data_IF_846635207261
#
_entry.id   IF_846635207261
#
_cell.length_a   1.000
_cell.length_b   1.000
_cell.length_c   1.000
_cell.angle_alpha   90.00
_cell.angle_beta   90.00
_cell.angle_gamma   90.00
#
_symmetry.space_group_name_H-M   'P 1'
#
loop_
_entity.id
_entity.type
_entity.pdbx_description
1 polymer ?
#
# COMPACT_ATOMS: atom_id res chain seq x y z
N UNK A 1 7.76 -23.61 30.65
CA UNK A 1 6.71 -23.33 31.28
C UNK A 1 5.76 -23.94 30.81
N UNK A 2 4.88 -24.75 31.27
CA UNK A 2 3.70 -25.29 30.35
C UNK A 2 2.58 -25.13 30.27
N UNK A 3 2.05 -25.43 29.19
CA UNK A 3 0.61 -24.55 29.08
C UNK A 3 -0.55 -24.80 29.63
N UNK A 4 -0.73 -23.35 30.23
CA UNK A 4 -2.16 -23.29 30.92
C UNK A 4 -3.15 -22.92 30.07
N UNK A 5 -3.59 -24.24 29.75
CA UNK A 5 -4.62 -24.29 28.65
C UNK A 5 -5.39 -26.18 29.01
N UNK A 6 -6.48 -25.60 29.92
CA UNK A 6 -6.62 -26.96 30.73
C UNK A 6 -7.48 -28.20 29.21
N UNK A 7 -7.15 -29.50 29.51
CA UNK A 7 -7.82 -29.57 28.59
C UNK A 7 -9.15 -29.78 28.38
N UNK A 8 -9.76 -30.19 27.00
CA UNK A 8 -11.57 -29.84 26.86
C UNK A 8 -12.04 -31.21 27.22
N UNK A 9 -11.90 -32.68 27.41
CA UNK A 9 -12.05 -33.46 27.85
C UNK A 9 -12.45 -33.37 29.04
N UNK A 10 -12.12 -32.67 30.35
CA UNK A 10 -11.90 -32.16 31.66
C UNK A 10 -13.22 -31.30 32.14
N UNK A 11 -14.08 -30.59 31.13
CA UNK A 11 -14.66 -30.06 31.67
C UNK A 11 -16.18 -30.04 32.08
N UNK A 12 -17.37 -29.87 32.60
CA UNK A 12 -18.49 -30.52 33.01
C UNK A 12 -19.32 -29.85 31.54
N UNK A 13 -20.10 -30.89 31.25
CA UNK A 13 -21.27 -30.52 29.45
C UNK A 13 -21.46 -29.38 29.83
N UNK A 14 -22.53 -28.73 30.79
CA UNK A 14 -22.69 -27.47 30.78
C UNK A 14 -22.20 -26.59 30.36
N UNK A 15 -21.02 -26.31 30.95
CA UNK A 15 -20.08 -24.92 30.93
C UNK A 15 -19.51 -25.03 29.14
N UNK A 16 -18.91 -26.27 28.47
CA UNK A 16 -18.93 -25.91 27.16
C UNK A 16 -20.08 -25.42 26.25
N UNK A 17 -21.29 -25.85 26.67
CA UNK A 17 -22.35 -25.60 25.77
C UNK A 17 -22.45 -24.23 26.34
N UNK A 18 -22.39 -23.36 27.09
CA UNK A 18 -22.69 -22.08 27.10
C UNK A 18 -21.44 -21.01 26.54
N UNK A 19 -20.16 -21.80 26.70
CA UNK A 19 -19.35 -20.80 25.99
C UNK A 19 -19.34 -20.64 24.43
N UNK A 20 -19.80 -21.87 24.34
CA UNK A 20 -20.22 -21.55 22.37
C UNK A 20 -21.34 -20.74 22.23
N UNK A 21 -22.58 -20.73 22.51
CA UNK A 21 -23.72 -19.95 22.72
C UNK A 21 -23.13 -18.65 22.64
N UNK A 22 -21.94 -18.36 23.82
CA UNK A 22 -22.04 -16.74 23.89
C UNK A 22 -21.07 -15.90 22.71
N UNK A 23 -20.23 -17.08 21.84
CA UNK A 23 -20.03 -16.56 21.01
C UNK A 23 -21.26 -16.35 19.32
N UNK A 24 -21.83 -17.47 19.52
CA UNK A 24 -22.37 -17.52 18.49
C UNK A 24 -23.48 -16.54 18.37
N UNK A 25 -24.04 -16.02 19.92
CA UNK A 25 -25.54 -15.30 19.78
C UNK A 25 -25.09 -13.67 18.83
N UNK A 26 -23.92 -13.30 19.67
CA UNK A 26 -23.53 -12.00 19.11
C UNK A 26 -23.52 -11.76 17.68
N UNK A 27 -22.65 -12.92 17.33
CA UNK A 27 -22.16 -13.08 15.76
C UNK A 27 -23.40 -13.35 15.13
N UNK A 28 -24.90 -14.11 15.38
CA UNK A 28 -25.74 -14.15 14.59
C UNK A 28 -26.40 -12.35 14.99
N UNK A 29 -27.08 -12.08 15.98
CA UNK A 29 -27.34 -10.58 16.16
C UNK A 29 -26.42 -9.59 15.21
N UNK A 30 -25.24 -9.62 15.36
CA UNK A 30 -24.76 -8.75 14.06
C UNK A 30 -24.80 -8.34 13.01
N UNK A 31 -24.95 -10.20 12.88
CA UNK A 31 -25.13 -10.40 11.12
C UNK A 31 -27.06 -10.40 10.69
N UNK A 32 -27.66 -10.08 11.79
CA UNK A 32 -29.37 -9.98 11.76
C UNK A 32 -29.44 -8.35 11.24
N UNK A 33 -28.23 -7.65 12.30
CA UNK A 33 -28.50 -6.02 12.56
C UNK A 33 -28.44 -5.64 11.04
N UNK A 34 -28.01 -6.03 10.33
CA UNK A 34 -27.90 -5.41 8.70
C UNK A 34 -26.67 -4.37 8.42
N UNK A 35 -25.44 -4.64 8.88
CA UNK A 35 -24.57 -3.92 9.04
C UNK A 35 -24.67 -3.87 7.23
N UNK A 36 -24.20 -2.09 6.84
CA UNK A 36 -24.36 -2.14 5.28
C UNK A 36 -22.52 -2.23 4.74
N UNK A 37 -22.22 -2.92 3.60
CA UNK A 37 -21.06 -3.68 3.55
C UNK A 37 -20.53 -2.02 3.85
N UNK A 38 -18.94 -2.00 4.13
CA UNK A 38 -18.53 -0.62 4.25
C UNK A 38 -18.65 -0.59 2.52
N UNK A 39 -18.80 1.33 2.30
CA UNK A 39 -18.59 1.35 0.71
C UNK A 39 -17.58 0.99 0.63
N UNK A 40 -17.61 0.72 -1.05
CA UNK A 40 -16.51 -0.13 -1.96
C UNK A 40 -16.52 1.32 -2.06
N UNK A 41 -15.00 1.80 -1.67
CA UNK A 41 -14.19 3.19 -2.40
C UNK A 41 -13.99 2.57 -3.81
N UNK A 42 -14.52 3.42 -4.81
CA UNK A 42 -14.45 3.02 -5.81
C UNK A 42 -13.12 4.09 -6.92
N UNK A 43 -12.26 2.66 -6.75
CA UNK A 43 -10.90 3.57 -7.54
C UNK A 43 -11.21 4.54 -8.80
N UNK A 44 -10.84 5.33 -8.37
CA UNK A 44 -10.63 6.33 -9.68
C UNK A 44 -9.53 6.28 -10.78
N UNK A 45 -9.84 6.17 -11.47
CA UNK A 45 -8.80 6.14 -12.81
C UNK A 45 -9.28 7.71 -13.11
N UNK A 46 -7.97 8.23 -13.66
CA UNK A 46 -7.20 9.34 -14.22
C UNK A 46 -6.66 9.03 -15.28
N UNK A 47 -6.87 9.81 -16.99
CA UNK A 47 -6.09 9.97 -17.48
C UNK A 47 -4.96 10.99 -17.53
N UNK A 48 -4.40 11.41 -18.73
CA UNK A 48 -3.68 12.65 -18.92
C UNK A 48 -3.79 12.76 -20.67
N UNK A 49 -2.94 14.20 -20.64
CA UNK A 49 -3.15 15.10 -21.91
C UNK A 49 -1.69 15.34 -22.03
N UNK A 50 -0.93 14.61 -23.42
CA UNK A 50 0.35 15.09 -23.24
C UNK A 50 0.26 16.60 -24.01
N UNK A 51 1.03 17.13 -22.78
CA UNK A 51 1.44 18.63 -23.57
C UNK A 51 2.44 19.51 -23.74
N UNK A 52 3.66 18.82 -23.30
CA UNK A 52 5.01 18.98 -24.13
C UNK A 52 5.98 17.56 -23.90
N UNK A 53 6.43 17.09 -24.99
CA UNK A 53 7.65 16.33 -24.93
C UNK A 53 9.12 16.89 -24.61
N UNK A 54 10.10 16.57 -23.93
CA UNK A 54 11.55 17.13 -23.87
C UNK A 54 12.64 15.97 -23.94
N UNK A 55 13.60 16.05 -24.56
CA UNK A 55 14.65 15.43 -24.69
C UNK A 55 15.47 15.03 -23.33
N UNK A 56 15.49 13.32 -23.00
CA UNK A 56 15.77 13.11 -21.99
C UNK A 56 17.40 12.14 -22.79
N UNK A 57 18.40 11.58 -21.87
CA UNK A 57 19.18 10.75 -22.12
C UNK A 57 18.79 9.42 -21.93
N UNK A 58 18.93 8.78 -23.16
CA UNK A 58 18.50 7.70 -22.92
C UNK A 58 19.19 6.35 -22.30
N UNK A 59 20.27 7.04 -21.79
CA UNK A 59 21.52 6.19 -21.12
C UNK A 59 20.90 6.15 -19.54
N UNK A 60 20.30 7.43 -19.13
CA UNK A 60 20.27 7.57 -17.64
C UNK A 60 19.17 6.36 -17.13
N UNK A 61 19.45 5.43 -16.53
CA UNK A 61 18.68 5.15 -15.75
C UNK A 61 18.39 5.91 -14.14
N UNK A 62 17.16 6.67 -14.70
CA UNK A 62 16.66 7.54 -13.58
C UNK A 62 15.75 6.30 -12.51
N UNK A 63 16.23 7.06 -11.20
CA UNK A 63 15.56 6.82 -10.15
C UNK A 63 15.07 7.34 -8.90
N UNK A 64 15.46 9.24 -9.42
CA UNK A 64 14.84 10.23 -8.77
C UNK A 64 14.28 11.34 -9.51
N UNK A 65 13.71 12.10 -9.40
CA UNK A 65 13.37 13.22 -10.36
C UNK A 65 13.04 14.18 -9.49
N UNK A 66 13.41 15.60 -9.47
CA UNK A 66 12.83 16.87 -9.06
C UNK A 66 12.78 18.04 -10.08
N UNK A 67 11.80 19.13 -9.79
CA UNK A 67 11.60 20.01 -10.55
C UNK A 67 12.35 20.84 -9.95
N UNK A 68 13.93 21.93 -10.02
CA UNK A 68 14.74 22.69 -9.10
C UNK A 68 13.75 24.25 -9.46
N UNK A 69 13.26 24.36 -10.86
CA UNK A 69 12.39 26.10 -11.27
C UNK A 69 13.46 26.32 -12.25
N UNK A 70 12.83 27.26 -12.66
CA UNK A 70 14.06 27.80 -13.72
C UNK A 70 14.65 27.09 -14.91
N UNK A 71 13.50 25.84 -15.22
CA UNK A 71 14.25 25.13 -16.42
C UNK A 71 15.05 23.93 -16.22
N UNK A 72 15.58 23.86 -14.26
CA UNK A 72 16.24 22.86 -14.10
C UNK A 72 15.60 21.76 -13.46
N UNK A 73 16.07 20.51 -13.93
CA UNK A 73 15.65 19.42 -13.03
C UNK A 73 16.75 18.81 -12.58
N UNK A 74 16.90 18.00 -11.31
CA UNK A 74 17.71 17.29 -10.73
C UNK A 74 17.15 15.84 -10.39
N UNK A 75 18.28 15.05 -11.42
CA UNK A 75 17.95 13.71 -11.45
C UNK A 75 18.71 12.84 -10.72
N UNK A 76 18.61 11.66 -10.15
CA UNK A 76 19.62 10.64 -9.59
C UNK A 76 19.19 9.43 -10.34
N UNK A 77 20.35 9.17 -10.95
CA UNK A 77 20.14 7.80 -11.91
C UNK A 77 21.14 6.52 -11.22
N UNK A 78 20.80 5.25 -11.24
CA UNK A 78 21.21 4.15 -10.82
C UNK A 78 22.27 3.54 -11.81
N UNK A 79 21.82 2.01 -11.48
CA UNK A 79 23.27 1.29 -12.07
C UNK A 79 24.47 1.53 -11.00
N UNK A 80 25.03 0.11 -10.76
CA UNK A 80 26.09 -0.18 -9.80
C UNK A 80 27.10 0.22 -10.23
N UNK A 81 27.61 1.41 -9.43
CA UNK A 81 29.54 1.75 -9.37
C UNK A 81 29.25 2.44 -10.63
N UNK A 82 27.97 3.06 -11.16
CA UNK A 82 27.80 3.99 -12.22
C UNK A 82 26.89 4.57 -12.05
N UNK A 83 26.32 5.03 -10.68
CA UNK A 83 24.63 5.94 -9.90
C UNK A 83 25.54 7.45 -10.11
N UNK A 84 24.94 8.20 -10.72
CA UNK A 84 24.73 9.83 -10.67
C UNK A 84 23.53 10.86 -9.84
N UNK A 85 23.92 12.31 -9.04
CA UNK A 85 23.55 12.99 -9.26
C UNK A 85 23.73 13.93 -10.28
N UNK A 86 22.77 14.19 -10.93
CA UNK A 86 22.88 15.25 -12.60
C UNK A 86 21.86 16.43 -12.07
N UNK A 87 22.58 17.53 -12.25
CA UNK A 87 21.25 19.18 -12.93
C UNK A 87 21.31 18.97 -14.32
N UNK A 88 19.86 18.66 -14.71
CA UNK A 88 19.87 18.64 -16.06
C UNK A 88 18.85 20.02 -16.59
N UNK A 89 19.30 20.45 -17.79
CA UNK A 89 18.07 21.77 -18.26
C UNK A 89 17.21 21.04 -19.20
N UNK A 90 16.32 21.30 -18.43
CA UNK A 90 14.84 20.64 -19.09
C UNK A 90 14.84 20.94 -20.81
N UNK A 91 15.15 21.82 -21.29
CA UNK A 91 14.74 22.05 -22.49
C UNK A 91 15.87 21.45 -23.56
N UNK A 92 16.58 21.05 -23.16
CA UNK A 92 17.73 20.59 -24.14
C UNK A 92 17.90 18.95 -23.16
N UNK A 93 17.73 18.43 -22.26
CA UNK A 93 18.49 17.81 -22.15
C UNK A 93 19.91 17.24 -21.38
N UNK A 94 20.18 18.24 -21.09
CA UNK A 94 22.05 18.30 -21.25
C UNK A 94 22.52 18.89 -19.89
N UNK A 95 23.26 17.98 -19.26
CA UNK A 95 24.07 17.67 -17.77
C UNK A 95 24.94 18.75 -17.64
#
# INVERSE_FOLDING_TARGET
VTSFFPDAASMPPLLVRHSVLIFIIPAMLLTLLGLPPTATLATRFYSFDLMREYPHDPEAFTEGLLYGGNDTLFESTGLFGRSSVRKVDLQTGKV
#
